data_IF_690140621889
#
_entry.id   IF_690140621889
#
_cell.length_a   1.000
_cell.length_b   1.000
_cell.length_c   1.000
_cell.angle_alpha   90.00
_cell.angle_beta   90.00
_cell.angle_gamma   90.00
#
_symmetry.space_group_name_H-M   'P 1'
#
loop_
_entity.id
_entity.type
_entity.pdbx_description
1 polymer ?
#
# COMPACT_ATOMS: atom_id res chain seq x y z
N UNK A 1 32.63 17.20 -5.72
CA UNK A 1 32.42 15.62 -4.85
C UNK A 1 30.89 15.15 -5.16
N UNK A 2 30.67 14.62 -5.74
CA UNK A 2 28.65 14.59 -6.28
C UNK A 2 28.18 14.23 -4.65
N UNK A 3 27.20 14.95 -4.76
CA UNK A 3 26.37 14.16 -3.95
C UNK A 3 25.65 13.31 -4.37
N UNK A 4 25.58 12.01 -3.73
CA UNK A 4 24.75 11.11 -4.90
C UNK A 4 23.45 11.24 -4.15
N UNK A 5 22.44 11.55 -5.47
CA UNK A 5 21.54 12.18 -5.58
C UNK A 5 20.23 10.61 -4.64
N UNK A 6 19.53 10.94 -4.13
CA UNK A 6 18.82 9.98 -2.97
C UNK A 6 17.97 9.45 -4.01
N UNK A 7 18.68 8.25 -3.86
CA UNK A 7 17.68 7.05 -5.13
C UNK A 7 16.64 6.10 -4.08
N UNK A 8 15.31 6.44 -4.75
CA UNK A 8 14.02 6.12 -4.22
C UNK A 8 13.89 5.03 -5.15
N UNK A 9 13.42 3.44 -4.53
CA UNK A 9 13.64 2.47 -5.27
C UNK A 9 11.82 2.16 -5.14
N UNK A 10 10.84 0.80 -5.70
CA UNK A 10 10.47 0.17 -5.37
C UNK A 10 10.19 -1.30 -5.53
N UNK A 11 9.96 -1.87 -4.71
CA UNK A 11 10.62 -3.41 -5.17
C UNK A 11 9.49 -4.19 -4.47
N UNK A 12 9.44 -5.90 -4.68
CA UNK A 12 8.56 -6.73 -4.00
C UNK A 12 9.38 -6.81 -2.04
N UNK A 13 8.56 -6.37 -1.34
CA UNK A 13 8.91 -6.84 0.24
C UNK A 13 9.13 -7.77 0.26
N UNK A 14 10.67 -8.06 0.78
CA UNK A 14 10.95 -9.27 1.36
C UNK A 14 10.44 -9.82 2.88
N UNK A 15 10.65 -11.31 3.89
CA UNK A 15 10.71 -11.51 5.04
C UNK A 15 10.79 -9.95 5.96
N UNK A 16 12.03 -10.08 5.30
CA UNK A 16 13.12 -9.19 6.31
C UNK A 16 12.66 -7.28 6.42
N UNK A 17 11.94 -7.11 5.49
CA UNK A 17 11.11 -5.97 5.66
C UNK A 17 10.01 -5.75 6.87
N UNK A 18 9.26 -6.87 6.93
CA UNK A 18 8.41 -6.96 7.93
C UNK A 18 8.36 -5.98 8.83
N UNK A 19 9.72 -5.81 9.57
CA UNK A 19 9.28 -4.87 11.46
C UNK A 19 9.38 -3.99 10.68
N UNK A 20 9.69 -2.92 9.64
CA UNK A 20 9.17 -2.20 9.25
C UNK A 20 8.08 -1.40 8.91
N UNK A 21 7.43 -2.40 7.99
CA UNK A 21 6.16 -2.38 7.91
C UNK A 21 5.17 -2.31 8.29
N UNK A 22 5.60 -3.33 9.63
CA UNK A 22 4.44 -3.28 10.55
C UNK A 22 5.13 -1.41 11.87
N UNK A 23 5.99 -1.24 11.39
CA UNK A 23 6.40 -0.33 12.81
C UNK A 23 5.55 0.94 12.26
N UNK A 24 5.63 1.05 10.65
CA UNK A 24 5.20 2.01 9.68
C UNK A 24 3.62 1.93 10.00
N UNK A 25 2.75 0.80 10.29
CA UNK A 25 1.59 0.99 10.73
C UNK A 25 0.63 1.04 12.31
N UNK A 26 1.90 0.60 12.67
CA UNK A 26 1.82 1.03 14.31
C UNK A 26 2.25 2.58 14.78
N UNK A 27 2.72 2.89 14.17
CA UNK A 27 2.88 4.74 14.21
C UNK A 27 1.95 4.91 13.63
N UNK A 28 0.83 4.52 13.12
CA UNK A 28 -0.59 5.37 12.71
C UNK A 28 -1.55 5.87 13.75
N UNK A 29 -1.57 7.03 14.33
CA UNK A 29 -3.00 7.34 15.06
C UNK A 29 -3.89 6.84 14.77
N UNK A 30 -4.14 7.14 13.41
CA UNK A 30 -5.96 7.15 12.48
C UNK A 30 -5.83 5.70 12.13
N UNK A 31 -4.52 4.80 11.93
CA UNK A 31 -4.91 3.64 11.79
C UNK A 31 -6.09 1.93 12.37
N UNK A 32 -6.37 2.64 13.36
CA UNK A 32 -7.39 2.12 14.20
C UNK A 32 -7.41 0.17 13.61
N UNK A 33 -6.64 -0.17 13.35
CA UNK A 33 -6.26 -1.53 12.81
C UNK A 33 -5.52 -2.47 14.21
N UNK A 34 -5.06 -1.58 15.19
CA UNK A 34 -4.59 -2.38 16.20
C UNK A 34 -3.25 -2.93 16.23
N UNK A 35 -2.47 -2.41 15.01
CA UNK A 35 -1.27 -2.66 14.61
C UNK A 35 0.03 -2.29 16.07
N UNK A 36 0.79 -3.20 15.90
CA UNK A 36 1.71 -3.10 17.37
C UNK A 36 3.01 -3.68 17.01
N UNK A 37 3.69 -3.44 17.86
CA UNK A 37 5.41 -4.78 17.89
C UNK A 37 5.44 -5.00 18.83
N UNK A 38 4.24 -5.20 19.34
CA UNK A 38 4.42 -6.51 20.56
C UNK A 38 5.08 -7.71 19.66
N UNK A 39 6.16 -8.89 20.27
CA UNK A 39 7.12 -9.91 20.10
C UNK A 39 5.32 -11.04 19.76
N UNK A 40 4.42 -10.68 20.43
CA UNK A 40 3.54 -12.07 19.90
C UNK A 40 2.50 -11.69 18.67
N UNK A 41 2.36 -10.68 18.36
CA UNK A 41 1.51 -10.38 17.01
C UNK A 41 2.37 -10.83 16.21
N UNK A 42 4.12 -10.69 16.28
CA UNK A 42 5.01 -10.62 14.94
C UNK A 42 4.64 -12.12 14.16
N UNK A 43 4.04 -13.03 14.95
CA UNK A 43 3.99 -14.34 14.03
C UNK A 43 2.19 -14.48 13.22
N UNK A 44 1.43 -13.87 13.60
CA UNK A 44 0.69 -13.00 12.77
C UNK A 44 1.12 -12.82 11.63
N UNK A 45 1.77 -11.64 11.83
CA UNK A 45 1.99 -10.61 10.17
C UNK A 45 2.96 -11.40 9.76
N UNK A 46 3.75 -12.21 10.00
CA UNK A 46 4.58 -14.01 9.29
C UNK A 46 3.46 -14.19 8.52
N UNK A 47 2.51 -15.05 8.70
CA UNK A 47 1.43 -16.03 8.81
C UNK A 47 0.78 -15.38 7.28
N UNK A 48 0.45 -13.56 7.83
CA UNK A 48 -0.41 -12.75 6.57
C UNK A 48 0.79 -12.70 5.23
N UNK A 49 2.40 -12.04 5.85
CA UNK A 49 3.33 -12.11 4.74
C UNK A 49 3.39 -13.60 3.86
N UNK A 50 3.60 -14.89 4.59
CA UNK A 50 3.58 -15.97 3.62
C UNK A 50 2.45 -16.27 2.61
N UNK A 51 1.50 -15.94 3.24
CA UNK A 51 0.02 -16.03 2.54
C UNK A 51 -0.56 -14.87 1.37
N UNK A 52 0.06 -13.61 1.32
CA UNK A 52 0.58 -12.52 0.49
C UNK A 52 1.74 -13.61 -0.51
N UNK A 53 2.56 -13.50 -0.36
CA UNK A 53 4.10 -13.82 -0.83
C UNK A 53 3.41 -15.27 -1.93
N UNK A 54 2.56 -16.25 -1.26
CA UNK A 54 2.01 -17.67 -2.06
C UNK A 54 0.60 -17.25 -3.03
N UNK A 55 0.19 -16.05 -2.98
CA UNK A 55 -1.32 -15.85 -3.93
C UNK A 55 -0.52 -15.28 -5.31
N UNK A 56 -1.16 -16.04 -6.09
CA UNK A 56 -0.56 -14.93 -7.71
C UNK A 56 -1.71 -13.44 -7.77
N UNK A 57 -2.70 -13.72 -6.40
CA UNK A 57 -3.66 -12.63 -7.20
C UNK A 57 -3.22 -11.41 -6.45
N UNK A 58 -1.98 -11.16 -5.25
CA UNK A 58 -1.80 -10.13 -4.43
C UNK A 58 -0.27 -10.31 -4.36
N UNK A 59 0.07 -8.76 -4.65
CA UNK A 59 2.07 -8.27 -4.38
C UNK A 59 2.13 -7.43 -3.52
N UNK A 60 2.68 -7.34 -2.63
CA UNK A 60 3.44 -6.79 -0.98
C UNK A 60 4.76 -6.14 -1.36
N UNK A 61 4.35 -4.57 -1.64
CA UNK A 61 5.91 -3.78 -2.08
C UNK A 61 5.97 -2.81 -0.83
N UNK A 62 7.47 -2.31 -0.83
CA UNK A 62 8.25 -1.84 -0.16
C UNK A 62 8.98 -0.25 -0.77
N UNK A 63 8.62 0.52 -0.64
CA UNK A 63 9.64 2.17 -1.20
C UNK A 63 10.59 2.03 -0.66
N UNK A 64 12.13 1.87 -1.16
CA UNK A 64 13.25 2.40 -0.28
C UNK A 64 13.93 3.69 -0.74
N UNK A 65 14.35 4.38 0.24
CA UNK A 65 15.25 5.53 -0.19
C UNK A 65 16.49 5.10 0.64
N UNK A 66 17.70 5.49 -0.19
CA UNK A 66 18.76 4.63 -0.09
C UNK A 66 18.67 3.29 0.54
N UNK A 67 18.58 2.54 0.67
CA UNK A 67 18.10 1.38 0.86
C UNK A 67 17.52 0.82 1.52
N UNK A 68 16.52 2.10 2.62
CA UNK A 68 16.02 2.02 4.03
C UNK A 68 14.38 2.27 3.82
N UNK A 69 13.59 1.61 3.76
CA UNK A 69 12.17 0.91 3.99
C UNK A 69 11.71 2.70 4.53
N UNK A 70 11.07 3.10 3.74
CA UNK A 70 10.38 4.60 3.57
C UNK A 70 8.78 4.27 3.23
N UNK A 71 8.44 3.24 2.36
CA UNK A 71 6.80 3.23 2.64
C UNK A 71 6.24 1.76 1.77
N UNK A 72 5.10 1.47 1.84
CA UNK A 72 4.54 -0.02 1.89
C UNK A 72 3.04 0.49 0.99
N UNK A 73 2.98 -0.41 0.42
CA UNK A 73 1.68 -0.68 -0.53
C UNK A 73 1.73 -2.15 -0.42
N UNK A 74 0.45 -2.86 -0.84
CA UNK A 74 0.10 -3.71 -1.16
C UNK A 74 -1.44 -3.81 -2.43
N UNK A 75 -1.01 -4.42 -3.74
CA UNK A 75 -2.11 -4.53 -4.83
C UNK A 75 -3.19 -5.86 -4.17
N UNK A 76 -3.86 -5.73 -4.91
CA UNK A 76 -4.92 -7.03 -4.78
C UNK A 76 -5.73 -7.55 -5.89
N UNK A 77 -5.37 -7.96 -6.91
CA UNK A 77 -6.17 -8.42 -8.31
C UNK A 77 -7.39 -9.27 -8.03
N UNK A 78 -8.24 -8.89 -8.66
CA UNK A 78 -10.07 -9.21 -8.95
C UNK A 78 -10.36 -9.71 -10.36
N UNK A 79 -10.93 -10.81 -10.46
CA UNK A 79 -11.63 -11.66 -11.57
C UNK A 79 -13.08 -10.57 -11.40
N UNK A 80 -13.66 -10.54 -11.94
CA UNK A 80 -15.11 -9.90 -11.66
C UNK A 80 -16.05 -10.10 -13.05
N UNK A 81 -17.25 -10.93 -12.89
CA UNK A 81 -18.22 -11.22 -14.06
C UNK A 81 -18.81 -9.58 -14.59
N UNK A 82 -19.01 -8.73 -13.82
CA UNK A 82 -18.98 -7.48 -13.55
C UNK A 82 -18.60 -6.70 -14.56
N UNK A 83 -18.93 -5.73 -15.34
CA UNK A 83 -18.06 -4.98 -15.97
C UNK A 83 -17.79 -6.03 -17.59
N UNK A 84 -18.40 -6.96 -17.73
CA UNK A 84 -17.90 -8.24 -18.71
C UNK A 84 -16.55 -8.81 -18.83
N UNK A 85 -16.47 -9.24 -18.18
CA UNK A 85 -15.41 -9.72 -17.22
C UNK A 85 -13.87 -9.28 -16.59
N UNK A 86 -14.61 -8.35 -16.14
CA UNK A 86 -13.09 -7.47 -16.04
C UNK A 86 -12.38 -8.18 -15.04
N UNK A 87 -11.00 -7.05 -15.33
CA UNK A 87 -9.98 -7.34 -14.01
C UNK A 87 -9.95 -5.89 -13.22
N UNK A 88 -10.03 -6.08 -12.15
CA UNK A 88 -9.94 -4.92 -11.16
C UNK A 88 -8.43 -5.14 -10.05
N UNK A 89 -7.84 -4.12 -10.04
CA UNK A 89 -7.12 -4.05 -8.86
C UNK A 89 -7.45 -3.05 -7.38
N UNK A 90 -7.08 -3.61 -6.50
CA UNK A 90 -7.63 -2.70 -4.86
C UNK A 90 -6.08 -2.51 -4.92
N UNK A 91 -5.85 -1.36 -4.02
CA UNK A 91 -4.82 -0.55 -3.22
C UNK A 91 -5.12 -0.51 -2.22
N UNK A 92 -4.35 -1.46 -1.07
CA UNK A 92 -4.47 -1.34 0.31
C UNK A 92 -3.09 -0.99 0.77
N UNK A 93 -2.97 -0.83 2.26
CA UNK A 93 -2.55 -0.47 3.09
C UNK A 93 -1.09 0.45 2.38
N UNK A 94 -1.45 1.61 2.40
CA UNK A 94 -0.62 2.73 1.50
C UNK A 94 -0.12 3.54 3.05
N UNK A 95 1.36 3.35 3.42
CA UNK A 95 1.54 4.01 4.05
C UNK A 95 2.98 4.60 3.61
N UNK A 96 3.31 5.63 4.44
CA UNK A 96 4.41 6.58 3.79
C UNK A 96 5.41 6.79 5.74
N UNK A 97 6.52 6.43 5.58
CA UNK A 97 7.20 7.05 7.00
C UNK A 97 7.06 8.28 7.32
N UNK A 98 6.25 8.67 8.62
CA UNK A 98 5.65 10.17 8.33
C UNK A 98 6.75 11.29 8.41
N UNK A 99 7.96 11.14 9.25
CA UNK A 99 9.09 12.27 8.81
C UNK A 99 9.77 12.35 7.38
N UNK A 100 8.95 11.75 6.39
CA UNK A 100 9.32 11.74 5.31
C UNK A 100 7.93 12.16 4.05
N UNK A 101 6.90 12.10 4.81
CA UNK A 101 5.55 12.73 4.10
C UNK A 101 5.60 14.09 3.15
N UNK A 102 4.95 14.56 2.35
CA UNK A 102 5.05 15.44 1.60
C UNK A 102 6.26 15.60 0.85
N UNK A 103 7.17 14.39 0.45
CA UNK A 103 8.55 14.53 -0.76
C UNK A 103 8.08 13.78 -1.50
N UNK A 104 7.04 13.55 -2.03
CA UNK A 104 6.49 12.90 -3.41
C UNK A 104 6.97 11.37 -3.04
N UNK A 105 6.74 10.50 -2.44
CA UNK A 105 7.74 8.97 -2.25
C UNK A 105 5.43 8.56 -2.42
N UNK A 106 4.81 8.69 -1.60
CA UNK A 106 3.45 8.30 -1.72
C UNK A 106 2.92 8.40 -3.15
N UNK A 107 3.63 9.59 -4.14
CA UNK A 107 3.01 9.65 -5.22
C UNK A 107 3.48 8.87 -6.35
N UNK A 108 5.24 8.24 -5.98
CA UNK A 108 5.70 7.19 -6.70
C UNK A 108 5.04 6.05 -6.33
N UNK A 109 4.95 5.76 -5.13
CA UNK A 109 3.84 4.31 -4.96
C UNK A 109 3.03 4.11 -5.81
N UNK A 110 2.19 5.14 -6.04
CA UNK A 110 0.45 5.11 -6.66
C UNK A 110 0.73 4.65 -8.11
N UNK A 111 1.91 5.74 -8.13
CA UNK A 111 2.57 5.29 -9.60
C UNK A 111 2.22 4.28 -10.02
N UNK A 112 3.69 3.33 -9.36
CA UNK A 112 4.16 2.08 -8.83
C UNK A 112 2.95 1.38 -9.17
N UNK A 113 1.92 1.55 -8.02
CA UNK A 113 1.03 0.78 -8.02
C UNK A 113 -0.13 0.34 -9.42
N UNK A 114 -0.26 1.77 -10.33
CA UNK A 114 -0.86 1.78 -11.33
C UNK A 114 -0.07 0.69 -12.52
N UNK A 115 0.94 1.37 -12.08
CA UNK A 115 1.52 0.14 -13.64
C UNK A 115 1.85 -1.19 -13.15
N UNK A 116 2.00 -1.49 -12.01
CA UNK A 116 1.69 -2.78 -11.81
C UNK A 116 0.28 -3.37 -12.17
N UNK A 117 -1.13 -2.84 -11.73
CA UNK A 117 -2.53 -2.71 -11.99
C UNK A 117 -2.32 -3.14 -13.70
N UNK A 118 -1.68 -2.39 -13.92
CA UNK A 118 -1.90 -2.46 -15.58
C UNK A 118 -1.61 -3.19 -15.93
N UNK A 119 0.01 -4.21 -15.79
CA UNK A 119 0.54 -5.25 -16.20
C UNK A 119 -0.14 -6.03 -16.04
N UNK A 120 -0.94 -6.31 -14.93
CA UNK A 120 -1.77 -7.46 -14.62
C UNK A 120 -3.25 -7.41 -15.71
N UNK A 121 -3.44 -6.08 -16.29
CA UNK A 121 -4.89 -6.17 -17.06
C UNK A 121 -6.16 -5.55 -16.46
N UNK A 122 -5.69 -4.82 -14.96
CA UNK A 122 -6.58 -4.51 -14.54
C UNK A 122 -6.90 -2.94 -15.30
N UNK A 123 -8.39 -2.98 -15.48
CA UNK A 123 -8.94 -1.75 -16.01
C UNK A 123 -9.28 -0.68 -15.12
N UNK A 124 -8.94 -0.69 -13.71
CA UNK A 124 -9.26 -0.18 -12.74
C UNK A 124 -8.54 -0.15 -11.12
N UNK A 125 -7.80 0.76 -10.57
CA UNK A 125 -7.49 0.73 -9.62
C UNK A 125 -8.26 1.38 -8.33
N UNK A 126 -8.65 0.70 -7.27
CA UNK A 126 -9.97 1.01 -6.54
C UNK A 126 -8.78 0.87 -4.94
N UNK A 127 -9.43 1.71 -3.97
CA UNK A 127 -8.95 2.11 -2.97
C UNK A 127 -9.99 2.57 -2.09
N UNK A 128 -10.01 2.23 -0.38
CA UNK A 128 -11.21 2.63 0.81
C UNK A 128 -10.45 3.30 1.17
N UNK A 129 -10.39 4.99 1.86
CA UNK A 129 -9.89 5.68 2.88
C UNK A 129 -10.98 5.86 4.03
N UNK A 130 -10.40 6.16 5.35
CA UNK A 130 -10.94 6.38 6.16
C UNK A 130 -12.04 7.97 6.02
N UNK A 131 -13.14 8.06 6.55
CA UNK A 131 -13.74 9.22 6.10
C UNK A 131 -12.90 10.45 6.66
N UNK A 132 -12.44 10.29 7.91
CA UNK A 132 -11.50 11.11 8.59
C UNK A 132 -10.43 11.84 8.24
N UNK A 133 -9.54 10.73 7.00
CA UNK A 133 -8.53 11.17 6.58
C UNK A 133 -8.51 12.10 5.41
N UNK A 134 -9.04 13.16 5.19
CA UNK A 134 -9.27 14.52 4.48
C UNK A 134 -7.69 14.62 3.77
N UNK A 135 -6.87 14.53 4.31
CA UNK A 135 -5.83 14.61 3.68
C UNK A 135 -5.25 13.62 2.61
N UNK A 136 -5.48 12.28 3.13
CA UNK A 136 -5.40 11.38 2.20
C UNK A 136 -6.48 11.44 0.76
N UNK A 137 -8.03 11.75 1.28
CA UNK A 137 -8.68 12.29 0.02
C UNK A 137 -7.94 13.03 -1.03
N UNK A 138 -7.38 14.39 -0.90
CA UNK A 138 -7.28 15.38 -1.17
C UNK A 138 -5.92 14.55 -2.25
N UNK A 139 -4.72 13.90 -1.39
CA UNK A 139 -3.53 12.78 -2.10
C UNK A 139 -4.23 12.41 -3.29
N UNK A 140 -5.08 11.45 -3.00
CA UNK A 140 -5.59 10.55 -3.81
C UNK A 140 -6.56 10.98 -5.58
N UNK A 141 -7.48 12.14 -4.31
CA UNK A 141 -7.96 13.17 -5.85
C UNK A 141 -6.67 13.61 -6.85
N UNK A 142 -6.04 14.13 -6.69
CA UNK A 142 -4.87 14.80 -7.38
C UNK A 142 -4.14 14.02 -8.00
N UNK A 143 -3.82 12.82 -7.46
CA UNK A 143 -3.76 11.79 -8.69
C UNK A 143 -4.31 11.42 -9.54
N UNK A 144 -5.82 11.45 -9.36
CA UNK A 144 -6.78 11.51 -10.70
C UNK A 144 -7.91 10.42 -9.88
N UNK A 145 -7.89 9.94 -8.60
CA UNK A 145 -8.78 9.27 -8.47
C UNK A 145 -9.81 9.93 -8.24
N UNK A 146 -11.31 9.82 -8.94
CA UNK A 146 -12.61 9.96 -8.47
C UNK A 146 -13.36 9.30 -6.95
N UNK A 147 -13.67 10.21 -6.24
CA UNK A 147 -14.92 9.93 -5.17
C UNK A 147 -15.77 9.02 -5.39
N UNK A 148 -16.12 8.34 -6.52
CA UNK A 148 -17.25 8.17 -6.93
C UNK A 148 -18.55 6.76 -5.99
N UNK A 149 -17.76 6.48 -5.25
CA UNK A 149 -18.26 5.58 -4.30
C UNK A 149 -18.19 5.74 -3.02
N UNK A 150 -19.30 4.94 -2.59
CA UNK A 150 -19.46 4.84 -0.77
C UNK A 150 -18.96 3.71 -0.31
N UNK A 151 -17.84 3.85 0.54
CA UNK A 151 -16.79 2.64 1.17
C UNK A 151 -18.11 1.97 2.26
N UNK A 152 -18.31 0.97 2.88
CA UNK A 152 -19.30 0.29 3.53
C UNK A 152 -17.94 -1.00 4.31
N UNK A 153 -17.72 -0.77 5.72
CA UNK A 153 -17.76 -1.75 6.70
C UNK A 153 -18.61 -2.12 7.49
N UNK A 154 -18.52 -3.89 8.04
CA UNK A 154 -19.25 -4.24 8.82
C UNK A 154 -18.52 -5.25 9.61
N UNK A 155 -18.49 -5.02 10.95
CA UNK A 155 -17.59 -6.19 11.66
C UNK A 155 -18.43 -7.72 11.61
N UNK A 156 -17.36 -8.58 11.27
CA UNK A 156 -17.97 -9.97 11.63
C UNK A 156 -17.61 -10.42 13.09
#
# INVERSE_FOLDING_TARGET
MGEGAASLTIDRAQPEDLPAIVAMFAADPLGGHGDTLDPAALVLYRAAFDAIAASPATDLFVARLNGRVVGTYQIIVTHAIVGRGAVRAILEGVQVAPHLRGQGIGAAMVADAERQARARGAATLALTSNAARLDAHRFYERLGFARSHAGFKKAL
#
